data_IF_930671951645
#
_entry.id   IF_930671951645
#
_cell.length_a   1.000
_cell.length_b   1.000
_cell.length_c   1.000
_cell.angle_alpha   90.00
_cell.angle_beta   90.00
_cell.angle_gamma   90.00
#
_symmetry.space_group_name_H-M   'P 1'
#
loop_
_entity.id
_entity.type
_entity.pdbx_description
1 polymer ?
#
# COMPACT_ATOMS: atom_id res chain seq x y z
N UNK A 1 -16.34 -21.99 12.30
CA UNK A 1 -16.65 -20.33 11.74
C UNK A 1 -16.15 -20.38 10.44
N UNK A 2 -16.96 -19.95 9.22
CA UNK A 2 -16.40 -20.24 7.82
C UNK A 2 -15.44 -19.47 8.18
N UNK A 3 -14.21 -19.30 7.02
CA UNK A 3 -13.05 -18.68 6.51
C UNK A 3 -13.76 -17.13 6.36
N UNK A 4 -15.23 -16.86 5.56
CA UNK A 4 -15.31 -15.89 5.54
C UNK A 4 -15.99 -14.89 6.69
N UNK A 5 -16.33 -15.62 7.51
CA UNK A 5 -16.64 -15.06 8.99
C UNK A 5 -15.45 -14.67 9.44
N UNK A 6 -14.51 -15.47 9.66
CA UNK A 6 -12.51 -15.26 10.52
C UNK A 6 -12.31 -14.06 9.36
N UNK A 7 -12.81 -13.67 8.41
CA UNK A 7 -11.55 -12.90 7.46
C UNK A 7 -12.60 -11.36 7.67
N UNK A 8 -13.78 -11.04 8.25
CA UNK A 8 -14.75 -10.52 8.15
C UNK A 8 -14.33 -9.64 10.03
N UNK A 9 -14.48 -10.69 10.47
CA UNK A 9 -14.33 -10.60 12.03
C UNK A 9 -12.51 -10.17 12.20
N UNK A 10 -11.68 -10.45 11.68
CA UNK A 10 -10.32 -9.64 11.86
C UNK A 10 -10.24 -8.43 11.25
N UNK A 11 -11.29 -8.11 10.31
CA UNK A 11 -11.36 -7.08 9.42
C UNK A 11 -11.98 -5.80 10.18
N UNK A 12 -12.88 -6.04 11.13
CA UNK A 12 -13.43 -5.46 12.10
C UNK A 12 -12.42 -4.93 13.22
N UNK A 13 -11.94 -5.97 13.84
CA UNK A 13 -10.89 -5.89 14.53
C UNK A 13 -9.74 -4.94 14.28
N UNK A 14 -8.85 -4.92 13.22
CA UNK A 14 -8.34 -3.89 12.24
C UNK A 14 -8.53 -2.95 12.41
N UNK A 15 -9.97 -2.41 12.01
CA UNK A 15 -10.51 -1.28 11.81
C UNK A 15 -10.60 -0.18 13.23
N UNK A 16 -10.76 -1.18 13.93
CA UNK A 16 -10.97 -0.97 15.82
C UNK A 16 -9.80 -0.57 16.20
N UNK A 17 -8.96 -1.47 15.92
CA UNK A 17 -7.51 -0.97 16.09
C UNK A 17 -6.74 0.24 15.85
N UNK A 18 -6.74 0.43 14.35
CA UNK A 18 -6.75 1.52 13.68
C UNK A 18 -7.32 2.69 14.40
N UNK A 19 -8.17 3.05 14.60
CA UNK A 19 -9.31 4.15 14.94
C UNK A 19 -8.70 4.62 16.93
N UNK A 20 -8.31 3.13 17.51
CA UNK A 20 -7.95 3.43 18.64
C UNK A 20 -6.47 4.18 18.75
N UNK A 21 -5.58 3.35 17.49
CA UNK A 21 -4.10 3.85 17.51
C UNK A 21 -4.09 5.16 17.33
N UNK A 22 -5.14 5.52 16.61
CA UNK A 22 -5.05 7.10 16.03
C UNK A 22 -5.38 8.13 16.67
N UNK A 23 -6.24 7.69 17.95
CA UNK A 23 -6.82 8.53 19.02
C UNK A 23 -5.95 8.31 20.42
N UNK A 24 -5.19 6.92 20.59
CA UNK A 24 -4.90 7.17 21.91
C UNK A 24 -3.36 7.08 21.54
N UNK A 25 -2.60 6.95 20.01
CA UNK A 25 -1.73 6.55 20.33
C UNK A 25 -1.16 4.99 20.09
N UNK A 26 -0.18 3.76 19.93
CA UNK A 26 0.01 2.11 20.21
C UNK A 26 0.91 2.23 21.39
N UNK A 27 1.28 2.69 22.16
CA UNK A 27 1.52 2.96 23.12
C UNK A 27 0.13 2.72 24.69
N UNK A 28 -0.32 3.64 24.24
CA UNK A 28 -1.83 4.67 24.99
C UNK A 28 -2.82 2.78 24.53
N UNK A 29 -2.79 2.17 23.71
CA UNK A 29 -4.14 1.34 23.65
C UNK A 29 -3.50 -0.08 23.94
N UNK A 30 -4.45 -0.88 24.63
CA UNK A 30 -4.29 -2.23 24.79
C UNK A 30 -5.15 -2.89 23.82
N UNK A 31 -4.74 -4.59 23.44
CA UNK A 31 -5.41 -5.78 23.14
C UNK A 31 -7.04 -5.48 23.93
N UNK A 32 -6.80 -5.50 24.96
CA UNK A 32 -8.17 -5.65 26.09
C UNK A 32 -9.01 -4.40 25.36
N UNK A 33 -8.86 -3.35 25.56
CA UNK A 33 -9.47 -1.82 24.55
C UNK A 33 -9.78 -2.06 23.39
N UNK A 34 -8.88 -3.07 22.74
CA UNK A 34 -9.30 -3.25 21.15
C UNK A 34 -10.64 -4.46 20.88
N UNK A 35 -10.54 -5.25 21.50
CA UNK A 35 -11.42 -6.60 22.38
C UNK A 35 -12.43 -5.97 22.68
N UNK A 36 -12.63 -5.29 23.48
CA UNK A 36 -14.15 -4.30 24.57
C UNK A 36 -14.74 -3.45 22.93
N UNK A 37 -14.05 -2.72 22.21
CA UNK A 37 -14.38 -2.19 20.99
C UNK A 37 -15.10 -3.06 19.73
N UNK A 38 -15.14 -4.12 20.04
CA UNK A 38 -15.55 -5.48 19.24
C UNK A 38 -16.58 -6.19 19.72
N UNK A 39 -16.29 -5.74 20.99
CA UNK A 39 -17.68 -7.43 21.79
C UNK A 39 -17.09 -8.39 22.18
N UNK A 40 -15.35 -8.89 22.01
CA UNK A 40 -14.53 -9.60 22.43
C UNK A 40 -13.70 -9.78 23.52
N UNK A 41 -13.61 -10.51 24.13
CA UNK A 41 -12.83 -11.39 25.11
C UNK A 41 -11.29 -10.89 24.89
N UNK A 42 -9.92 -10.10 25.66
CA UNK A 42 -8.90 -10.87 24.86
C UNK A 42 -8.40 -11.58 24.42
N UNK A 43 -9.01 -12.79 25.20
CA UNK A 43 -8.67 -14.18 24.96
C UNK A 43 -8.53 -14.84 23.47
N UNK A 44 -9.84 -14.13 22.82
CA UNK A 44 -10.44 -14.51 21.37
C UNK A 44 -9.71 -13.39 20.44
N UNK A 45 -9.37 -12.47 20.99
CA UNK A 45 -9.00 -11.63 20.41
C UNK A 45 -7.27 -12.20 20.05
N UNK A 46 -6.56 -12.96 21.24
CA UNK A 46 -5.23 -13.31 20.84
C UNK A 46 -5.24 -14.85 20.25
N UNK A 47 -6.50 -15.12 19.91
CA UNK A 47 -6.75 -16.08 19.08
C UNK A 47 -6.25 -16.10 17.73
N UNK A 48 -6.67 -14.89 16.99
CA UNK A 48 -6.66 -14.36 16.00
C UNK A 48 -5.19 -13.08 15.58
N UNK A 49 -4.70 -12.58 16.82
CA UNK A 49 -2.94 -12.02 16.45
C UNK A 49 -1.96 -12.10 17.41
N UNK A 50 -0.78 -11.99 17.47
CA UNK A 50 0.09 -12.31 18.28
C UNK A 50 0.44 -11.15 19.17
N UNK A 51 -0.02 -9.73 18.52
CA UNK A 51 0.28 -8.72 19.40
C UNK A 51 -0.78 -7.76 18.65
N UNK A 52 -0.81 -6.64 19.24
CA UNK A 52 -2.35 -5.69 18.81
C UNK A 52 -1.18 -4.96 17.75
N UNK A 53 0.05 -5.26 17.32
CA UNK A 53 0.21 -4.44 16.24
C UNK A 53 -0.21 -5.01 15.05
N UNK A 54 -0.11 -6.21 14.97
CA UNK A 54 -0.74 -7.08 13.77
C UNK A 54 -1.93 -6.84 13.75
N UNK A 55 -2.49 -6.30 14.51
CA UNK A 55 -4.20 -6.21 14.15
C UNK A 55 -4.53 -5.23 13.10
N UNK A 56 -3.16 -4.90 12.40
CA UNK A 56 -4.05 -3.75 11.92
C UNK A 56 -3.40 -4.62 10.12
N UNK A 57 -2.89 -5.47 10.22
CA UNK A 57 -2.49 -6.06 8.78
C UNK A 57 -3.79 -6.41 7.89
N UNK A 58 -5.18 -6.98 8.30
CA UNK A 58 -6.01 -7.15 7.60
C UNK A 58 -7.00 -6.06 6.65
N UNK A 59 -6.46 -4.63 7.60
CA UNK A 59 -7.23 -3.59 6.51
C UNK A 59 -5.73 -3.33 5.65
N UNK A 60 -4.66 -3.36 5.68
CA UNK A 60 -3.72 -3.44 4.74
C UNK A 60 -3.59 -4.12 3.88
N UNK A 61 -3.35 -5.45 4.00
CA UNK A 61 -3.96 -6.51 3.20
C UNK A 61 -5.23 -6.11 2.10
N UNK A 62 -6.17 -6.23 2.50
CA UNK A 62 -7.49 -5.95 1.77
C UNK A 62 -7.13 -4.71 1.16
N UNK A 63 -6.67 -3.69 1.63
CA UNK A 63 -6.19 -2.65 0.14
C UNK A 63 -5.15 -2.74 -0.72
N UNK A 64 -3.92 -4.02 -0.49
CA UNK A 64 -3.41 -4.75 -1.41
C UNK A 64 -4.26 -5.30 -2.22
N UNK A 65 -5.14 -6.11 -1.77
CA UNK A 65 -5.82 -7.06 -2.58
C UNK A 65 -6.59 -6.38 -3.50
N UNK A 66 -7.34 -4.98 -2.85
CA UNK A 66 -8.08 -4.35 -3.87
C UNK A 66 -7.47 -3.49 -5.34
N UNK A 67 -6.22 -3.08 -4.70
CA UNK A 67 -5.18 -2.73 -5.77
C UNK A 67 -4.75 -3.63 -6.60
N UNK A 68 -4.16 -4.18 -6.09
CA UNK A 68 -3.81 -5.95 -7.19
C UNK A 68 -5.19 -5.84 -7.89
N UNK A 69 -6.30 -6.12 -7.57
CA UNK A 69 -7.56 -6.33 -8.32
C UNK A 69 -8.00 -5.51 -9.50
N UNK A 70 -7.60 -4.12 -9.01
CA UNK A 70 -7.55 -2.86 -10.12
C UNK A 70 -6.51 -3.18 -11.34
N UNK A 71 -5.43 -3.15 -11.07
CA UNK A 71 -4.28 -3.68 -11.80
C UNK A 71 -4.65 -4.94 -12.33
N UNK A 72 -5.43 -5.88 -12.25
CA UNK A 72 -5.57 -6.87 -13.21
C UNK A 72 -6.72 -6.50 -13.96
N UNK A 73 -7.08 -5.41 -14.04
CA UNK A 73 -7.91 -5.18 -15.16
C UNK A 73 -7.59 -3.85 -16.07
N UNK A 74 -6.06 -3.84 -16.20
CA UNK A 74 -5.19 -2.70 -16.90
C UNK A 74 -5.19 -3.25 -18.62
N UNK A 75 -5.79 -2.09 -18.73
CA UNK A 75 -6.00 -2.17 -20.69
C UNK A 75 -4.62 -2.31 -21.07
N UNK A 76 -4.40 -2.91 -22.21
CA UNK A 76 -3.26 -3.27 -22.90
C UNK A 76 -2.60 -1.82 -23.55
N UNK A 77 -2.92 -0.72 -23.77
CA UNK A 77 -2.86 0.21 -24.78
C UNK A 77 -3.01 1.54 -23.59
N UNK A 78 -2.99 1.34 -22.48
CA UNK A 78 -2.83 2.46 -21.62
C UNK A 78 -1.63 2.28 -20.78
N UNK A 79 -0.80 3.80 -20.35
CA UNK A 79 0.09 3.76 -19.45
C UNK A 79 -0.29 2.75 -18.05
N UNK A 80 0.28 2.74 -17.30
CA UNK A 80 0.28 2.12 -15.77
C UNK A 80 -0.17 3.81 -14.79
N UNK A 81 0.10 4.52 -15.10
CA UNK A 81 -0.52 5.82 -14.53
C UNK A 81 -1.83 6.36 -15.06
N UNK A 82 -1.81 6.41 -16.30
CA UNK A 82 -3.21 6.32 -16.82
C UNK A 82 -4.43 5.80 -16.36
N UNK A 83 -4.15 4.38 -16.56
CA UNK A 83 -5.05 3.22 -15.72
C UNK A 83 -5.24 3.71 -14.54
N UNK A 84 -4.34 3.74 -12.96
CA UNK A 84 -4.33 3.81 -12.15
C UNK A 84 -4.82 5.82 -11.66
N UNK A 85 -5.14 6.86 -12.23
CA UNK A 85 -5.29 7.76 -11.95
C UNK A 85 -6.59 8.19 -13.14
N UNK A 86 -6.89 7.79 -13.79
CA UNK A 86 -8.45 7.57 -14.62
C UNK A 86 -9.33 6.46 -14.45
N UNK A 87 -9.17 5.72 -13.35
CA UNK A 87 -9.99 4.75 -13.06
C UNK A 87 -11.00 5.02 -12.07
N UNK A 88 -12.30 4.67 -12.16
CA UNK A 88 -13.23 5.45 -11.32
C UNK A 88 -12.58 5.14 -9.58
N UNK A 89 -13.07 6.47 -9.00
CA UNK A 89 -12.48 6.23 -7.59
C UNK A 89 -13.80 5.63 -6.54
N UNK A 90 -13.28 4.72 -5.92
CA UNK A 90 -14.17 3.86 -5.14
C UNK A 90 -14.66 4.84 -4.03
N UNK A 91 -15.46 5.29 -3.92
CA UNK A 91 -16.37 6.44 -3.16
C UNK A 91 -17.07 5.80 -1.86
N UNK A 92 -17.78 4.58 -1.99
CA UNK A 92 -17.95 3.26 -0.92
C UNK A 92 -17.44 4.10 0.19
N UNK A 93 -18.65 4.54 1.01
CA UNK A 93 -17.61 5.02 2.70
C UNK A 93 -16.73 4.23 3.12
N UNK A 94 -17.27 2.74 3.27
CA UNK A 94 -16.64 1.46 4.05
C UNK A 94 -15.06 1.62 2.89
N UNK A 95 -15.03 1.74 1.87
CA UNK A 95 -13.41 1.51 1.27
C UNK A 95 -12.98 3.27 1.50
N UNK A 96 -13.86 4.09 1.42
CA UNK A 96 -12.68 5.81 1.93
C UNK A 96 -12.49 5.45 3.68
N UNK A 97 -13.63 5.07 4.40
CA UNK A 97 -12.76 4.77 5.99
C UNK A 97 -11.06 3.60 5.88
N UNK A 98 -11.35 2.63 5.17
CA UNK A 98 -10.34 1.96 4.69
C UNK A 98 -9.29 2.59 4.30
N UNK A 99 -9.18 3.44 2.82
CA UNK A 99 -8.17 3.89 3.12
C UNK A 99 -7.96 4.88 3.80
N UNK A 100 -8.10 5.90 4.64
CA UNK A 100 -8.10 6.63 5.90
C UNK A 100 -7.48 5.98 7.05
N UNK A 101 -8.04 4.80 7.14
CA UNK A 101 -7.01 3.71 8.19
C UNK A 101 -5.67 3.33 8.02
N UNK A 102 -5.71 2.84 6.34
CA UNK A 102 -3.96 2.17 5.82
C UNK A 102 -3.11 3.56 6.13
N UNK A 103 -3.58 4.91 5.46
CA UNK A 103 -2.88 6.43 5.64
C UNK A 103 -2.59 5.98 6.92
N UNK A 104 -3.49 6.35 8.13
CA UNK A 104 -3.23 6.05 9.70
C UNK A 104 -2.15 5.44 9.87
N UNK A 105 -2.21 3.96 9.54
CA UNK A 105 -1.41 2.95 9.74
C UNK A 105 0.17 3.18 9.00
N UNK A 106 0.33 3.89 8.20
CA UNK A 106 1.66 4.45 7.01
C UNK A 106 2.25 5.07 8.20
N UNK A 107 1.25 6.28 8.61
CA UNK A 107 1.77 7.95 9.39
C UNK A 107 2.12 7.49 10.43
N UNK A 108 1.78 6.29 11.44
CA UNK A 108 2.08 6.10 12.91
C UNK A 108 2.89 5.14 12.84
N UNK A 109 3.51 4.36 11.19
CA UNK A 109 4.78 3.57 11.71
C UNK A 109 6.14 4.44 11.19
N UNK A 110 5.84 5.54 11.16
CA UNK A 110 7.01 7.16 11.30
C UNK A 110 7.86 6.97 12.69
N UNK A 111 6.51 6.57 13.88
CA UNK A 111 7.60 6.87 14.81
C UNK A 111 7.01 5.07 15.55
N UNK A 112 6.47 3.83 15.07
CA UNK A 112 5.96 3.27 15.53
C UNK A 112 6.82 1.72 14.76
N UNK A 113 7.73 1.63 15.13
CA UNK A 113 8.74 0.16 14.53
C UNK A 113 7.79 -0.70 14.34
N UNK A 114 6.94 -1.64 15.17
CA UNK A 114 6.19 -2.30 15.42
C UNK A 114 5.18 -2.71 14.23
N UNK A 115 4.56 -1.49 13.60
CA UNK A 115 3.52 -1.33 12.76
C UNK A 115 4.27 -1.06 11.76
N UNK A 116 5.56 -0.41 11.50
CA UNK A 116 6.66 -0.09 10.50
C UNK A 116 6.81 -1.77 9.39
N UNK A 117 7.07 -2.38 10.66
CA UNK A 117 7.18 -4.19 9.98
C UNK A 117 5.82 -4.75 9.28
N UNK A 118 5.14 -4.36 10.27
CA UNK A 118 3.45 -4.99 9.49
C UNK A 118 3.34 -4.61 8.30
N UNK A 119 3.51 -3.37 8.38
CA UNK A 119 3.10 -2.63 7.07
C UNK A 119 4.25 -2.61 5.56
N UNK A 120 5.46 -2.62 5.98
CA UNK A 120 6.69 -3.52 5.21
C UNK A 120 6.35 -4.75 4.61
N UNK A 121 5.94 -6.25 5.42
CA UNK A 121 5.32 -7.34 5.04
C UNK A 121 4.67 -7.30 4.19
N UNK A 122 3.15 -6.70 4.66
CA UNK A 122 2.39 -6.44 3.63
C UNK A 122 3.00 -6.19 2.31
N UNK A 123 3.71 -5.09 2.14
CA UNK A 123 4.04 -4.34 1.02
C UNK A 123 4.84 -5.31 0.24
N UNK A 124 5.82 -5.71 1.14
CA UNK A 124 6.14 -7.01 0.01
C UNK A 124 6.03 -7.75 -0.74
N UNK A 125 5.02 -8.30 -0.42
CA UNK A 125 3.81 -9.21 -0.40
C UNK A 125 3.17 -9.00 -2.25
N UNK A 126 2.62 -7.48 -2.26
CA UNK A 126 2.35 -6.61 -2.55
C UNK A 126 3.21 -6.51 -4.07
N UNK A 127 4.71 -6.25 -4.09
CA UNK A 127 5.56 -6.20 -4.78
C UNK A 127 6.25 -7.87 -5.93
N UNK A 128 5.86 -8.78 -5.18
CA UNK A 128 5.83 -9.83 -5.56
C UNK A 128 4.49 -9.89 -6.66
N UNK A 129 3.42 -9.85 -6.16
CA UNK A 129 2.35 -9.95 -7.62
C UNK A 129 1.95 -8.78 -8.38
N UNK A 130 2.79 -7.80 -8.04
CA UNK A 130 3.55 -6.32 -9.05
C UNK A 130 4.00 -7.40 -10.02
N UNK A 131 5.17 -8.13 -9.82
CA UNK A 131 6.18 -8.68 -10.58
C UNK A 131 5.36 -9.64 -11.91
N UNK A 132 4.41 -10.35 -10.87
CA UNK A 132 3.46 -11.34 -11.76
C UNK A 132 2.92 -10.29 -13.10
N UNK A 133 2.38 -9.37 -12.57
CA UNK A 133 1.65 -8.37 -13.56
C UNK A 133 2.34 -7.92 -14.71
N UNK A 134 3.89 -7.64 -14.08
CA UNK A 134 4.30 -6.99 -15.39
C UNK A 134 5.16 -7.80 -16.26
N UNK A 135 5.31 -9.19 -15.20
CA UNK A 135 5.88 -10.25 -16.81
C UNK A 135 4.77 -11.06 -17.53
N UNK A 136 3.51 -10.86 -17.42
CA UNK A 136 2.76 -11.08 -18.01
C UNK A 136 2.30 -9.78 -18.90
N UNK A 137 2.84 -8.29 -18.86
CA UNK A 137 2.58 -7.45 -19.53
C UNK A 137 3.02 -7.23 -20.53
N UNK A 138 4.96 -7.86 -20.21
CA UNK A 138 5.93 -7.94 -21.05
C UNK A 138 5.98 -8.95 -21.49
N UNK A 139 5.49 -10.22 -21.50
CA UNK A 139 5.73 -11.50 -22.72
C UNK A 139 6.92 -11.89 -21.48
N UNK A 140 7.42 -11.82 -20.81
CA UNK A 140 8.43 -12.57 -19.95
C UNK A 140 8.46 -13.16 -18.54
N UNK A 141 9.51 -13.80 -18.35
CA UNK A 141 9.30 -14.62 -16.82
C UNK A 141 9.51 -13.95 -15.98
N UNK A 142 8.80 -13.72 -14.73
CA UNK A 142 8.64 -13.06 -13.51
C UNK A 142 10.06 -13.04 -12.67
N UNK A 143 10.88 -13.96 -13.55
CA UNK A 143 12.08 -14.56 -11.96
C UNK A 143 13.14 -13.52 -13.54
N UNK A 144 12.95 -12.69 -14.36
CA UNK A 144 13.66 -11.96 -15.02
C UNK A 144 14.21 -10.69 -14.35
N UNK A 145 15.64 -10.31 -14.21
CA UNK A 145 16.02 -9.29 -13.43
C UNK A 145 15.46 -7.69 -13.68
N UNK A 146 15.28 -7.75 -15.06
CA UNK A 146 14.60 -6.50 -15.97
C UNK A 146 12.93 -6.34 -15.06
N UNK A 147 12.95 -7.39 -15.34
CA UNK A 147 11.04 -7.53 -14.43
C UNK A 147 11.18 -6.99 -13.00
N UNK A 148 11.61 -8.09 -12.18
CA UNK A 148 12.09 -8.02 -10.94
C UNK A 148 12.46 -6.44 -10.26
N UNK A 149 13.48 -5.83 -11.39
CA UNK A 149 13.53 -4.06 -11.26
C UNK A 149 12.49 -3.49 -11.46
N UNK A 150 12.22 -3.87 -12.11
CA UNK A 150 10.79 -2.71 -12.37
C UNK A 150 9.42 -2.92 -11.69
N UNK A 151 9.36 -3.88 -11.53
CA UNK A 151 8.35 -4.71 -10.25
C UNK A 151 9.01 -3.86 -8.91
N UNK A 152 9.95 -3.71 -8.50
CA UNK A 152 10.66 -3.32 -7.10
C UNK A 152 10.42 -1.50 -7.64
N UNK A 153 11.04 -1.03 -8.72
CA UNK A 153 10.93 0.43 -8.89
C UNK A 153 9.09 1.03 -8.93
N UNK A 154 8.28 0.18 -9.45
CA UNK A 154 6.69 0.68 -9.53
C UNK A 154 6.56 0.69 -7.84
N UNK A 155 6.87 -0.98 -7.04
CA UNK A 155 6.29 -0.53 -5.59
C UNK A 155 7.44 0.33 -4.64
N UNK A 156 8.17 0.82 -5.26
CA UNK A 156 9.00 1.69 -4.58
C UNK A 156 8.24 3.43 -4.89
N UNK A 157 8.06 3.12 -6.08
CA UNK A 157 7.11 4.68 -6.43
C UNK A 157 5.81 4.20 -5.59
N UNK A 158 4.92 3.53 -5.52
CA UNK A 158 3.86 3.55 -4.80
C UNK A 158 3.71 3.30 -3.03
N UNK A 159 4.89 2.80 -2.98
CA UNK A 159 5.32 2.85 -0.69
C UNK A 159 5.64 4.60 -0.74
N UNK A 160 6.41 5.30 -1.25
CA UNK A 160 6.97 6.57 -1.48
C UNK A 160 5.30 7.82 -1.61
N UNK A 161 4.84 7.37 -2.44
CA UNK A 161 3.29 8.09 -2.14
C UNK A 161 2.07 7.82 -1.52
N UNK A 162 2.40 6.38 -1.02
CA UNK A 162 1.45 6.36 0.57
C UNK A 162 2.20 6.84 1.31
N UNK A 163 3.13 7.06 1.63
CA UNK A 163 3.94 7.45 2.84
C UNK A 163 3.93 8.85 2.49
N UNK A 164 3.77 9.68 1.79
CA UNK A 164 3.42 10.95 1.05
C UNK A 164 2.08 11.47 1.97
N UNK A 165 1.40 10.09 1.24
CA UNK A 165 0.03 10.79 1.17
C UNK A 165 -0.53 10.95 2.80
N UNK A 166 -0.26 9.50 3.49
CA UNK A 166 -0.12 9.41 4.67
C UNK A 166 0.84 10.51 5.80
N UNK A 167 1.79 11.45 5.83
CA UNK A 167 2.52 12.71 6.29
C UNK A 167 1.33 13.60 6.01
N UNK A 168 0.65 13.92 4.49
CA UNK A 168 -0.13 15.35 3.83
C UNK A 168 -1.43 14.89 5.27
N UNK A 169 -1.54 13.85 5.10
CA UNK A 169 -2.93 13.61 5.97
C UNK A 169 -2.35 13.93 7.27
N UNK A 170 -1.69 13.35 8.51
CA UNK A 170 -1.39 13.75 9.20
C UNK A 170 -1.40 15.06 9.72
N UNK A 171 -0.66 16.01 9.18
CA UNK A 171 -0.18 17.27 9.20
C UNK A 171 -0.94 18.34 8.78
N UNK A 172 -2.30 17.64 8.20
CA UNK A 172 -3.43 18.50 8.13
C UNK A 172 -3.19 19.17 6.64
N UNK A 173 -1.82 18.97 5.88
CA UNK A 173 -1.64 19.21 4.48
C UNK A 173 -2.75 18.45 3.16
N UNK A 174 -2.92 19.60 2.35
CA UNK A 174 -3.51 18.80 0.89
C UNK A 174 -2.46 18.85 -0.04
N UNK A 175 -2.21 17.39 -0.75
CA UNK A 175 -1.30 16.93 -1.82
C UNK A 175 -2.34 16.43 -2.49
N UNK A 176 -1.61 16.64 -4.14
CA UNK A 176 -2.39 16.62 -5.29
C UNK A 176 -1.77 14.50 -5.45
N UNK A 177 -2.99 13.85 -5.20
CA UNK A 177 -2.36 12.38 -4.98
C UNK A 177 -2.30 11.86 -5.80
N UNK A 178 -2.97 12.39 -7.17
CA UNK A 178 -2.88 11.98 -8.75
C UNK A 178 -1.34 12.23 -9.12
N UNK A 179 -1.70 13.59 -9.10
CA UNK A 179 -0.04 13.87 -9.31
C UNK A 179 1.07 13.54 -8.91
N UNK A 180 1.08 13.22 -7.79
CA UNK A 180 2.31 12.72 -6.87
C UNK A 180 2.77 11.03 -7.93
N UNK A 181 1.52 10.54 -7.63
CA UNK A 181 1.26 8.92 -8.07
C UNK A 181 1.80 9.10 -9.42
N UNK A 182 1.66 10.44 -10.67
CA UNK A 182 2.43 9.89 -11.77
C UNK A 182 3.54 10.68 -11.95
N UNK A 183 4.23 11.44 -11.29
CA UNK A 183 5.32 11.91 -10.63
C UNK A 183 6.20 10.30 -10.75
N UNK A 184 5.85 9.52 -9.29
CA UNK A 184 6.62 8.23 -8.95
C UNK A 184 6.38 7.44 -9.67
N UNK A 185 5.30 7.57 -10.66
CA UNK A 185 5.53 6.59 -11.06
C UNK A 185 6.73 6.54 -12.73
N UNK A 186 6.14 7.96 -12.84
CA UNK A 186 7.20 8.19 -14.22
C UNK A 186 8.88 8.32 -13.39
N UNK A 187 9.44 8.64 -12.66
CA UNK A 187 10.22 8.46 -12.05
C UNK A 187 11.12 6.56 -12.21
N UNK A 188 9.81 6.27 -11.75
CA UNK A 188 10.13 4.16 -11.25
C UNK A 188 10.16 3.52 -12.39
N UNK A 189 9.68 4.26 -14.08
CA UNK A 189 9.62 3.39 -15.24
C UNK A 189 10.73 3.73 -16.19
N UNK A 190 10.68 5.24 -16.26
CA UNK A 190 11.69 6.08 -17.06
C UNK A 190 13.07 6.32 -16.20
N UNK A 191 13.58 5.23 -15.85
CA UNK A 191 14.92 5.56 -15.20
C UNK A 191 15.62 6.81 -14.84
N UNK A 192 15.59 7.19 -14.26
CA UNK A 192 16.25 8.78 -13.64
C UNK A 192 16.98 9.09 -14.94
N UNK A 193 16.84 10.26 -15.40
CA UNK A 193 16.94 10.19 -16.76
C UNK A 193 18.49 10.77 -16.99
N UNK A 194 18.99 9.40 -17.40
CA UNK A 194 20.34 9.28 -18.24
C UNK A 194 20.19 10.09 -19.36
N UNK A 195 20.52 11.69 -19.31
CA UNK A 195 20.67 12.07 -20.55
C UNK A 195 21.78 11.11 -20.97
N UNK A 196 21.85 10.51 -22.23
CA UNK A 196 23.36 9.94 -23.39
C UNK A 196 24.16 11.23 -22.49
N UNK A 197 25.28 11.54 -22.13
CA UNK A 197 26.75 11.98 -22.31
C UNK A 197 27.03 11.71 -23.61
N UNK A 198 25.99 11.92 -25.05
CA UNK A 198 26.47 11.80 -25.94
C UNK A 198 27.51 13.15 -26.68
N UNK A 199 28.71 13.04 -26.01
CA UNK A 199 29.78 13.68 -26.18
C UNK A 199 29.15 14.15 -27.85
N UNK A 200 29.68 15.85 -28.10
CA UNK A 200 29.57 16.04 -29.45
C UNK A 200 30.89 15.13 -30.05
N UNK A 201 30.45 14.81 -31.37
CA UNK A 201 31.34 14.14 -32.37
C UNK A 201 30.50 15.06 -33.51
N UNK A 202 30.45 16.54 -33.50
CA UNK A 202 30.56 16.73 -35.12
C UNK A 202 31.60 16.26 -36.14
N UNK A 203 30.77 15.70 -37.37
CA UNK A 203 32.35 15.25 -38.50
C UNK A 203 32.53 16.96 -38.75
N UNK A 204 33.37 16.98 -38.79
CA UNK A 204 34.11 18.13 -39.76
C UNK A 204 33.85 17.72 -41.16
N UNK A 205 33.72 19.10 -41.96
CA UNK A 205 34.06 18.57 -43.32
C UNK A 205 35.28 18.89 -43.70
#
# INVERSE_FOLDING_TARGET
MTEQRRARLRLEISRAAVRLFREHGVAGTSGERIAEEVGLSARTLWRYFRAKEECVEPVLTRSVDSFIATLRRWPVDQSLDEHLVGGPRNNDPEAVADREAVLSVIGLSRTEPALRAVWLVVYERAEAMLAELVAERLGRPPGELAVRVQAAAIAGALRITSEDLASAMLNGTTIDAAARLVEALHAATHGVAGDSLTTAQQPLP
#
